data_IF_880889433817
#
_entry.id   IF_880889433817
#
_cell.length_a   1.000
_cell.length_b   1.000
_cell.length_c   1.000
_cell.angle_alpha   90.00
_cell.angle_beta   90.00
_cell.angle_gamma   90.00
#
_symmetry.space_group_name_H-M   'P 1'
#
loop_
_entity.id
_entity.type
_entity.pdbx_description
1 polymer ?
#
# COMPACT_ATOMS: atom_id res chain seq x y z
N UNK A 1 -17.15 -14.88 28.16
CA UNK A 1 -18.37 -15.14 28.56
C UNK A 1 -19.07 -13.40 28.61
N UNK A 2 -20.00 -12.89 27.44
CA UNK A 2 -20.33 -11.39 27.53
C UNK A 2 -21.24 -11.40 28.89
N UNK A 3 -20.99 -10.53 29.66
CA UNK A 3 -21.74 -9.89 30.65
C UNK A 3 -22.97 -8.93 30.20
N UNK A 4 -23.92 -8.85 30.10
CA UNK A 4 -25.06 -8.27 29.61
C UNK A 4 -25.60 -8.09 28.19
N UNK A 5 -25.92 -7.17 27.34
CA UNK A 5 -26.00 -6.96 26.02
C UNK A 5 -24.96 -6.87 25.51
N UNK A 6 -24.62 -7.83 24.19
CA UNK A 6 -23.22 -7.65 23.32
C UNK A 6 -23.33 -6.36 22.13
N UNK A 7 -22.87 -5.51 22.73
CA UNK A 7 -22.19 -4.61 21.55
C UNK A 7 -21.45 -4.69 20.69
N UNK A 8 -21.45 -4.90 19.38
CA UNK A 8 -20.49 -5.96 18.37
C UNK A 8 -19.65 -4.87 18.08
N UNK A 9 -20.34 -3.63 17.99
CA UNK A 9 -20.04 -2.46 17.40
C UNK A 9 -19.69 -1.41 18.32
N UNK A 10 -19.57 -1.48 19.72
CA UNK A 10 -19.35 -0.58 20.73
C UNK A 10 -17.74 0.14 20.23
N UNK A 11 -18.08 1.59 21.39
CA UNK A 11 -17.67 2.75 20.86
C UNK A 11 -16.49 2.51 21.82
N UNK A 12 -15.24 2.35 21.45
CA UNK A 12 -13.85 2.17 22.37
C UNK A 12 -13.17 2.90 21.92
N UNK A 13 -12.04 3.46 22.61
CA UNK A 13 -10.87 4.21 22.78
C UNK A 13 -10.10 4.17 21.83
N UNK A 14 -9.35 3.04 20.97
CA UNK A 14 -9.27 2.75 19.92
C UNK A 14 -10.10 2.76 18.88
N UNK A 15 -11.33 2.65 18.71
CA UNK A 15 -12.34 2.22 17.75
C UNK A 15 -12.54 1.15 17.15
N UNK A 16 -11.64 -0.11 17.86
CA UNK A 16 -11.85 -1.58 18.22
C UNK A 16 -12.84 -2.25 19.32
N UNK A 17 -14.00 -2.45 18.36
CA UNK A 17 -14.78 -3.06 19.52
C UNK A 17 -14.43 -4.69 19.17
N UNK A 18 -14.98 -5.49 20.74
CA UNK A 18 -14.79 -6.81 21.08
C UNK A 18 -15.61 -8.00 19.89
N UNK A 19 -15.11 -8.86 19.42
CA UNK A 19 -15.93 -9.53 18.89
C UNK A 19 -16.12 -10.58 19.53
N UNK A 20 -17.48 -11.59 19.36
CA UNK A 20 -17.89 -12.90 19.83
C UNK A 20 -17.06 -13.87 18.83
N UNK A 21 -17.24 -14.75 19.16
CA UNK A 21 -16.97 -16.10 18.25
C UNK A 21 -18.42 -16.79 18.40
N UNK A 22 -18.77 -17.67 16.96
CA UNK A 22 -19.47 -18.18 16.80
C UNK A 22 -19.91 -19.15 18.18
N UNK A 23 -20.91 -19.57 18.06
CA UNK A 23 -21.79 -20.12 19.26
C UNK A 23 -21.43 -19.72 20.73
N UNK A 24 -20.62 -18.66 21.36
CA UNK A 24 -20.77 -17.84 22.32
C UNK A 24 -21.89 -17.42 23.15
N UNK A 25 -22.46 -17.80 24.02
CA UNK A 25 -23.45 -17.15 24.95
C UNK A 25 -23.43 -16.01 25.02
N UNK A 26 -24.72 -15.70 24.57
CA UNK A 26 -24.89 -13.83 24.56
C UNK A 26 -24.36 -13.33 23.66
N UNK A 27 -22.97 -14.01 22.45
CA UNK A 27 -22.67 -13.38 21.79
C UNK A 27 -23.27 -13.21 20.20
N UNK A 28 -24.68 -13.56 20.27
CA UNK A 28 -26.02 -12.71 19.10
C UNK A 28 -25.16 -11.59 18.73
N UNK A 29 -25.10 -10.98 17.16
CA UNK A 29 -25.13 -9.64 17.11
C UNK A 29 -26.04 -9.62 15.58
N UNK A 30 -26.32 -8.48 15.33
CA UNK A 30 -26.91 -7.64 13.98
C UNK A 30 -26.19 -7.69 13.10
N UNK A 31 -25.78 -7.69 12.20
CA UNK A 31 -24.95 -7.19 10.90
C UNK A 31 -26.11 -6.99 9.30
N UNK A 32 -26.25 -6.05 9.19
CA UNK A 32 -26.55 -5.77 7.87
C UNK A 32 -25.51 -4.58 6.96
N UNK A 33 -26.17 -4.32 5.84
CA UNK A 33 -25.33 -3.46 4.97
C UNK A 33 -25.75 -2.18 4.87
N UNK A 34 -26.58 -1.83 6.46
CA UNK A 34 -27.05 -0.38 6.69
C UNK A 34 -26.31 0.23 7.70
N UNK A 35 -26.62 1.57 8.01
CA UNK A 35 -25.72 1.89 8.70
C UNK A 35 -26.18 1.89 10.52
N UNK A 36 -25.28 1.50 11.21
CA UNK A 36 -25.81 0.70 12.50
C UNK A 36 -25.71 1.39 13.74
N UNK A 37 -26.15 0.98 14.77
CA UNK A 37 -26.28 1.64 16.28
C UNK A 37 -25.11 0.46 16.80
N UNK A 38 -24.94 1.09 17.95
CA UNK A 38 -23.32 0.02 18.74
C UNK A 38 -23.69 -2.01 18.66
N UNK A 39 -24.98 -1.90 18.67
CA UNK A 39 -26.09 -2.75 18.71
C UNK A 39 -25.81 -4.07 17.70
N UNK A 40 -26.01 -3.29 16.52
CA UNK A 40 -26.08 -3.57 14.89
C UNK A 40 -27.37 -3.40 14.59
N UNK A 41 -28.17 -2.39 15.13
CA UNK A 41 -29.72 -2.66 15.20
C UNK A 41 -29.69 -1.11 13.67
N UNK A 42 -30.17 -0.98 12.92
CA UNK A 42 -30.37 -0.37 11.57
C UNK A 42 -30.59 1.17 12.30
N UNK A 43 -30.32 2.25 12.14
CA UNK A 43 -30.64 3.31 12.37
C UNK A 43 -30.25 4.78 10.97
N UNK A 44 -30.99 5.16 11.08
CA UNK A 44 -31.32 6.40 10.23
C UNK A 44 -30.60 8.13 11.02
N UNK A 45 -30.39 7.58 12.49
CA UNK A 45 -29.96 8.69 13.34
C UNK A 45 -28.23 9.68 12.87
N UNK A 46 -28.56 10.86 12.13
CA UNK A 46 -27.40 11.71 11.83
C UNK A 46 -26.57 11.34 13.18
N UNK A 47 -26.64 11.58 14.73
CA UNK A 47 -25.43 11.82 15.51
C UNK A 47 -25.10 10.21 15.34
N UNK A 48 -25.64 9.35 15.31
CA UNK A 48 -25.09 8.04 15.60
C UNK A 48 -23.90 7.80 14.22
N UNK A 49 -25.01 8.12 13.30
CA UNK A 49 -24.15 7.80 11.85
C UNK A 49 -22.57 9.02 12.02
N UNK A 50 -22.49 9.81 12.27
CA UNK A 50 -21.23 10.88 12.55
C UNK A 50 -20.51 10.13 13.53
N UNK A 51 -20.81 9.48 14.57
CA UNK A 51 -20.29 8.69 15.74
C UNK A 51 -19.58 7.57 15.33
N UNK A 52 -20.36 6.49 14.07
CA UNK A 52 -19.45 5.70 13.47
C UNK A 52 -19.06 5.85 12.81
N UNK A 53 -18.90 7.21 11.85
CA UNK A 53 -17.91 7.37 10.87
C UNK A 53 -16.66 8.02 11.24
N UNK A 54 -17.14 8.54 12.66
CA UNK A 54 -15.86 9.49 13.54
C UNK A 54 -14.86 7.75 13.67
N UNK A 55 -15.49 6.47 14.25
CA UNK A 55 -14.97 5.54 15.27
C UNK A 55 -14.23 4.62 14.00
N UNK A 56 -14.74 5.02 12.74
CA UNK A 56 -14.08 3.83 11.55
C UNK A 56 -13.01 4.59 10.86
N UNK A 57 -12.68 5.89 10.96
CA UNK A 57 -11.85 6.91 10.36
C UNK A 57 -10.52 6.54 11.01
N UNK A 58 -11.14 7.06 12.56
CA UNK A 58 -9.84 6.92 13.72
C UNK A 58 -9.01 5.60 13.79
N UNK A 59 -9.81 4.79 13.73
CA UNK A 59 -9.06 3.04 13.08
C UNK A 59 -7.89 3.47 12.40
N UNK A 60 -8.34 3.87 11.02
CA UNK A 60 -7.63 4.19 9.93
C UNK A 60 -6.03 4.77 10.43
N UNK A 61 -6.43 5.66 11.30
CA UNK A 61 -5.13 6.56 11.33
C UNK A 61 -4.17 5.86 12.70
N UNK A 62 -4.78 4.62 13.33
CA UNK A 62 -3.82 3.68 14.43
C UNK A 62 -3.00 2.89 13.51
N UNK A 63 -3.32 2.91 12.56
CA UNK A 63 -2.77 1.34 11.48
C UNK A 63 -1.54 1.64 11.25
N UNK A 64 -1.20 2.46 11.04
CA UNK A 64 0.44 3.10 10.42
C UNK A 64 1.46 3.08 12.01
N UNK A 65 0.39 3.18 13.02
CA UNK A 65 1.39 3.03 14.69
C UNK A 65 1.11 2.27 15.02
N UNK A 66 0.58 0.90 14.86
CA UNK A 66 0.64 -0.18 15.16
C UNK A 66 1.00 -1.64 14.39
N UNK A 67 0.29 -1.40 13.16
CA UNK A 67 1.64 -1.94 12.19
C UNK A 67 3.28 -1.60 12.02
N UNK A 68 4.36 -3.03 12.37
CA UNK A 68 5.23 -2.99 12.20
C UNK A 68 5.49 -2.09 10.94
N UNK A 69 7.19 -1.49 10.53
CA UNK A 69 7.55 -0.61 9.61
C UNK A 69 7.55 -1.95 8.43
N UNK A 70 8.22 -2.74 8.42
CA UNK A 70 8.40 -3.84 7.95
C UNK A 70 7.18 -4.74 7.28
N UNK A 71 6.22 -4.57 8.05
CA UNK A 71 4.94 -5.48 7.46
C UNK A 71 4.21 -3.81 6.64
N UNK A 72 5.03 -2.96 6.69
CA UNK A 72 3.82 -2.10 6.16
C UNK A 72 4.72 -1.72 4.42
N UNK A 73 6.16 -1.38 4.80
CA UNK A 73 7.02 -1.42 3.75
C UNK A 73 8.46 -2.50 4.04
N UNK A 74 9.17 -2.84 2.43
CA UNK A 74 10.53 -3.48 2.74
C UNK A 74 11.08 -2.80 1.93
N UNK A 75 12.39 -2.41 2.48
CA UNK A 75 12.97 -1.96 1.80
C UNK A 75 14.33 -3.17 1.61
N UNK A 76 14.60 -3.09 0.22
CA UNK A 76 16.01 -3.74 -0.56
C UNK A 76 17.19 -2.96 -0.66
N UNK A 77 17.51 -1.93 -0.27
CA UNK A 77 18.24 -0.57 -0.28
C UNK A 77 17.61 0.72 -0.48
N UNK A 78 18.24 1.64 -0.48
CA UNK A 78 17.78 2.64 -1.35
C UNK A 78 19.67 3.52 -1.76
N UNK A 79 19.27 3.79 -3.45
CA UNK A 79 20.36 4.40 -3.71
C UNK A 79 19.62 5.89 -4.64
N UNK A 80 20.66 6.51 -5.34
CA UNK A 80 20.25 7.30 -5.73
C UNK A 80 18.97 7.30 -6.74
N UNK A 81 19.31 6.01 -7.67
CA UNK A 81 17.72 5.61 -8.61
C UNK A 81 17.28 4.33 -7.49
N UNK A 82 16.07 4.65 -7.10
CA UNK A 82 15.31 3.91 -6.29
C UNK A 82 13.85 3.54 -6.84
N UNK A 83 13.84 2.37 -6.64
CA UNK A 83 12.32 1.62 -7.32
C UNK A 83 11.20 1.92 -6.12
N UNK A 84 10.03 2.14 -6.84
CA UNK A 84 9.11 1.74 -5.78
C UNK A 84 7.64 1.22 -6.35
N UNK A 85 7.54 -0.30 -5.63
CA UNK A 85 6.46 -0.81 -6.56
C UNK A 85 5.63 -1.54 -5.67
N UNK A 86 4.88 -2.52 -5.74
CA UNK A 86 3.43 -3.23 -4.82
C UNK A 86 3.40 -4.59 -5.66
N UNK A 87 2.99 -5.53 -5.08
CA UNK A 87 2.30 -7.21 -5.07
C UNK A 87 3.15 -7.72 -6.02
N UNK A 88 3.06 -8.42 -7.18
CA UNK A 88 3.81 -9.25 -7.61
C UNK A 88 5.11 -8.99 -8.50
N UNK A 89 4.99 -7.71 -8.88
CA UNK A 89 6.39 -6.86 -9.29
C UNK A 89 7.67 -7.41 -8.74
N UNK A 90 7.16 -8.16 -7.14
CA UNK A 90 8.83 -7.74 -6.77
C UNK A 90 10.04 -8.44 -7.06
N UNK A 91 9.29 -9.81 -7.82
CA UNK A 91 10.33 -11.09 -7.95
C UNK A 91 11.38 -10.02 -9.28
N UNK A 92 10.74 -9.88 -10.43
CA UNK A 92 11.35 -9.61 -11.77
C UNK A 92 11.82 -8.16 -11.37
N UNK A 93 11.19 -7.37 -10.44
CA UNK A 93 12.66 -6.16 -9.86
C UNK A 93 13.98 -6.65 -9.50
N UNK A 94 13.72 -7.00 -8.28
CA UNK A 94 14.75 -8.26 -7.99
C UNK A 94 15.79 -8.84 -8.53
N UNK A 95 15.39 -9.67 -9.45
CA UNK A 95 15.89 -10.08 -10.82
C UNK A 95 17.19 -9.65 -11.64
N UNK A 96 15.93 -8.59 -11.86
CA UNK A 96 16.87 -7.03 -13.09
C UNK A 96 17.43 -6.44 -12.12
N UNK A 97 17.59 -6.06 -10.58
CA UNK A 97 18.20 -5.19 -9.78
C UNK A 97 19.80 -6.22 -9.61
N UNK A 98 19.22 -7.59 -9.79
CA UNK A 98 20.45 -8.45 -9.14
C UNK A 98 21.39 -8.31 -10.69
N UNK A 99 20.94 -8.40 -12.13
CA UNK A 99 21.72 -8.03 -12.77
C UNK A 99 22.39 -7.09 -13.07
N UNK A 100 21.65 -6.13 -13.00
CA UNK A 100 22.43 -4.60 -12.81
C UNK A 100 23.52 -4.26 -11.72
N UNK A 101 23.63 -5.29 -10.83
CA UNK A 101 24.31 -4.94 -9.91
C UNK A 101 25.99 -5.71 -10.23
N UNK A 102 25.91 -6.54 -10.69
CA UNK A 102 26.72 -7.01 -11.59
C UNK A 102 27.76 -6.47 -12.57
N UNK A 103 27.14 -6.03 -13.18
CA UNK A 103 27.46 -4.78 -13.78
C UNK A 103 27.82 -3.18 -13.46
N UNK A 104 27.89 -3.46 -12.13
CA UNK A 104 28.37 -2.31 -11.25
C UNK A 104 27.41 -0.91 -11.29
N UNK A 105 25.89 -1.12 -11.50
CA UNK A 105 24.72 -0.76 -11.43
C UNK A 105 24.10 -0.77 -10.23
N UNK A 106 23.93 0.39 -9.13
CA UNK A 106 23.18 0.23 -7.89
C UNK A 106 21.86 0.91 -7.98
N UNK A 107 20.86 -0.25 -7.94
CA UNK A 107 19.36 0.33 -7.90
C UNK A 107 18.68 0.14 -6.68
N UNK A 108 18.09 0.58 -5.58
CA UNK A 108 17.25 0.51 -4.47
C UNK A 108 15.97 0.01 -5.18
N UNK A 109 15.15 -0.28 -4.02
CA UNK A 109 13.77 -0.77 -4.05
C UNK A 109 13.43 -0.89 -2.79
N UNK A 110 11.56 -0.25 -2.79
CA UNK A 110 11.04 -0.65 -1.63
C UNK A 110 9.87 -0.93 -2.22
N UNK A 111 9.69 -2.05 -1.79
CA UNK A 111 7.93 -2.38 -1.57
C UNK A 111 6.77 -1.86 -0.75
N UNK A 112 5.78 -1.34 -1.26
CA UNK A 112 4.79 -0.63 -0.43
C UNK A 112 3.90 -2.03 -0.64
N UNK A 113 3.57 -2.28 0.95
CA UNK A 113 2.93 -3.58 1.47
C UNK A 113 1.43 -3.04 1.83
N UNK A 114 1.88 -1.79 2.64
CA UNK A 114 0.39 -0.87 3.01
C UNK A 114 -0.10 0.02 1.87
N UNK A 115 -1.33 -0.03 1.26
CA UNK A 115 -1.78 1.27 0.38
C UNK A 115 -2.17 2.35 1.30
N UNK A 116 -3.39 1.65 1.81
CA UNK A 116 -4.14 2.84 2.83
C UNK A 116 -4.33 2.42 4.38
N UNK A 117 -4.15 3.13 5.35
CA UNK A 117 -3.32 4.28 5.20
C UNK A 117 -1.84 4.26 4.69
N UNK A 118 -1.46 4.99 3.80
CA UNK A 118 -0.46 5.13 3.03
C UNK A 118 0.82 5.57 4.33
N UNK A 119 2.02 4.84 4.44
CA UNK A 119 3.09 5.04 5.81
C UNK A 119 3.80 6.08 5.19
N UNK A 120 3.09 7.57 5.28
CA UNK A 120 4.25 8.62 4.58
C UNK A 120 5.37 8.62 4.98
N UNK A 121 5.43 8.83 6.71
CA UNK A 121 6.41 9.23 7.67
C UNK A 121 7.35 8.07 6.91
N UNK A 122 7.67 6.70 7.17
CA UNK A 122 8.51 5.89 7.06
C UNK A 122 8.91 6.19 5.65
N UNK A 123 7.88 6.15 4.83
CA UNK A 123 8.53 6.16 2.81
C UNK A 123 9.44 7.50 2.96
N UNK A 124 9.24 8.40 3.59
CA UNK A 124 9.59 9.72 3.40
C UNK A 124 11.50 9.51 4.37
N UNK A 125 10.89 8.86 4.95
CA UNK A 125 12.68 8.42 5.86
C UNK A 125 13.18 7.33 5.27
N UNK A 126 12.97 6.75 4.49
CA UNK A 126 13.81 5.75 3.60
C UNK A 126 14.19 6.59 2.30
N UNK A 127 13.71 7.39 1.88
CA UNK A 127 13.87 7.75 0.43
C UNK A 127 14.35 9.30 0.76
N UNK A 128 15.07 9.53 1.74
CA UNK A 128 15.61 10.80 2.21
C UNK A 128 17.01 10.94 0.82
N UNK A 129 17.63 10.31 0.78
CA UNK A 129 18.83 10.02 0.10
C UNK A 129 18.77 9.64 -1.26
N UNK A 130 17.42 9.14 -1.83
CA UNK A 130 17.32 8.95 -3.09
C UNK A 130 16.92 10.58 -3.76
N UNK A 131 17.70 10.36 -5.23
CA UNK A 131 17.14 11.05 -5.93
C UNK A 131 16.53 11.18 -7.13
N UNK A 132 16.38 10.24 -7.93
CA UNK A 132 15.86 9.42 -8.64
C UNK A 132 14.58 8.33 -8.63
N UNK A 133 13.20 8.79 -8.12
CA UNK A 133 11.85 7.62 -7.82
C UNK A 133 11.28 6.93 -9.43
N UNK A 134 11.42 6.12 -9.44
CA UNK A 134 10.90 5.32 -10.18
C UNK A 134 9.91 4.08 -10.15
N UNK A 135 8.40 4.48 -10.26
CA UNK A 135 7.39 3.65 -10.38
C UNK A 135 7.34 2.65 -11.31
N UNK A 136 7.14 0.94 -10.87
CA UNK A 136 7.30 0.01 -11.72
C UNK A 136 5.59 -0.86 -11.25
N UNK A 137 4.78 -1.14 -11.79
CA UNK A 137 3.65 -1.47 -12.08
C UNK A 137 3.18 -2.09 -13.23
N UNK A 138 1.61 -2.80 -12.68
CA UNK A 138 0.85 -4.00 -13.75
C UNK A 138 -0.38 -3.01 -14.38
N UNK A 139 -0.22 -1.76 -14.25
CA UNK A 139 -1.58 -1.25 -14.59
C UNK A 139 -0.94 0.48 -15.42
N UNK A 140 -2.33 0.42 -15.71
CA UNK A 140 -2.13 1.81 -17.28
C UNK A 140 -2.04 3.17 -16.45
N UNK A 141 -2.33 3.27 -15.07
CA UNK A 141 -2.38 4.57 -14.90
C UNK A 141 -1.22 4.93 -13.67
N UNK A 142 -0.06 4.29 -13.23
CA UNK A 142 0.70 4.37 -12.24
C UNK A 142 -0.02 5.06 -10.75
N UNK A 143 -0.84 4.07 -10.50
CA UNK A 143 -1.49 4.09 -9.37
C UNK A 143 -1.15 4.12 -8.09
N UNK A 144 -0.13 3.85 -7.78
CA UNK A 144 1.03 3.68 -6.41
C UNK A 144 1.60 5.03 -6.70
N UNK A 145 2.35 5.41 -7.81
CA UNK A 145 2.59 6.33 -7.91
C UNK A 145 1.86 7.93 -7.63
N UNK A 146 0.43 8.07 -7.98
CA UNK A 146 -0.48 9.10 -7.93
C UNK A 146 -0.54 8.86 -6.03
N UNK A 147 -0.49 7.32 -5.30
CA UNK A 147 -0.72 7.45 -3.99
C UNK A 147 0.37 8.15 -3.19
N UNK A 148 1.46 8.28 -3.96
CA UNK A 148 2.91 8.16 -3.56
C UNK A 148 2.92 9.76 -3.10
N UNK A 149 2.70 10.60 -4.69
CA UNK A 149 2.30 11.87 -4.89
C UNK A 149 2.12 12.56 -3.87
N UNK A 150 0.69 11.88 -3.81
CA UNK A 150 -0.07 12.87 -2.15
C UNK A 150 0.19 12.63 -1.53
N UNK A 151 0.50 11.62 -0.82
CA UNK A 151 0.92 11.40 0.07
C UNK A 151 2.32 11.75 1.24
N UNK A 152 3.61 11.56 0.06
CA UNK A 152 4.78 11.83 0.05
C UNK A 152 5.25 13.72 -0.20
N UNK A 153 4.29 13.82 -1.00
CA UNK A 153 4.67 15.42 -1.33
C UNK A 153 5.75 15.20 -2.17
N UNK A 154 6.14 14.18 -3.46
CA UNK A 154 7.21 13.97 -4.14
C UNK A 154 6.55 13.64 -5.57
N UNK A 155 7.54 13.92 -6.45
CA UNK A 155 7.28 13.09 -7.85
C UNK A 155 7.89 12.46 -8.06
N UNK A 156 7.03 11.15 -9.41
CA UNK A 156 8.16 9.94 -9.62
C UNK A 156 8.47 10.62 -10.77
N UNK A 157 10.17 10.14 -11.31
CA UNK A 157 10.67 10.78 -12.28
C UNK A 157 10.54 9.34 -13.32
N UNK A 158 10.39 8.38 -13.22
CA UNK A 158 10.24 7.54 -14.43
C UNK A 158 8.94 6.60 -13.87
N UNK A 159 8.25 6.27 -14.81
CA UNK A 159 7.07 5.45 -14.78
C UNK A 159 7.46 4.09 -15.60
N UNK A 160 7.76 2.82 -15.18
CA UNK A 160 7.58 1.64 -16.12
C UNK A 160 6.52 0.48 -15.98
N UNK A 161 5.45 0.86 -16.75
CA UNK A 161 4.11 0.55 -16.99
C UNK A 161 3.87 -0.62 -17.90
N UNK A 162 3.56 -1.85 -17.59
CA UNK A 162 2.55 -2.86 -17.91
C UNK A 162 1.06 -3.48 -17.99
N UNK A 163 0.20 -3.02 -18.86
CA UNK A 163 -0.97 -3.52 -19.07
C UNK A 163 -1.34 -4.29 -20.02
N UNK A 164 -1.32 -5.34 -20.37
CA UNK A 164 -0.71 -6.25 -21.68
C UNK A 164 -1.80 -7.56 -21.41
N UNK A 165 -1.84 -7.71 -19.39
CA UNK A 165 -2.33 -8.56 -19.57
C UNK A 165 -1.53 -9.94 -19.41
N UNK A 166 -0.54 -9.63 -19.40
CA UNK A 166 1.12 -10.65 -19.06
C UNK A 166 1.73 -10.04 -17.59
N UNK A 167 2.14 -11.17 -17.47
CA UNK A 167 3.10 -10.21 -16.26
C UNK A 167 4.44 -9.93 -16.92
N UNK A 168 5.36 -8.89 -15.86
CA UNK A 168 6.63 -8.47 -16.49
C UNK A 168 7.35 -10.07 -16.55
N UNK A 169 8.24 -8.93 -17.22
CA UNK A 169 10.10 -9.90 -17.27
C UNK A 169 10.74 -9.15 -16.37
N UNK A 170 12.16 -10.01 -16.20
CA UNK A 170 13.27 -8.96 -16.30
C UNK A 170 14.22 -8.18 -16.67
N UNK A 171 13.84 -9.16 -17.40
CA UNK A 171 14.30 -8.59 -18.88
C UNK A 171 13.93 -7.23 -19.51
N UNK A 172 12.88 -7.57 -19.73
CA UNK A 172 12.32 -5.96 -19.91
C UNK A 172 12.19 -4.68 -18.73
N UNK A 173 12.17 -5.44 -17.37
CA UNK A 173 12.15 -4.46 -16.47
C UNK A 173 14.01 -3.69 -16.32
N UNK A 174 15.15 -4.95 -16.37
CA UNK A 174 16.74 -4.34 -16.94
C UNK A 174 16.75 -3.63 -17.99
N UNK A 175 16.00 -3.65 -19.18
CA UNK A 175 16.10 -2.70 -20.20
C UNK A 175 15.94 -1.74 -19.94
N UNK A 176 14.64 -1.19 -19.45
CA UNK A 176 14.18 0.09 -18.98
C UNK A 176 14.97 0.30 -18.20
N UNK A 177 15.40 0.01 -16.88
CA UNK A 177 16.22 0.82 -15.99
C UNK A 177 17.77 1.32 -16.54
N UNK A 178 18.04 0.05 -17.36
CA UNK A 178 19.54 0.58 -18.30
C UNK A 178 19.45 1.76 -18.78
N UNK A 179 17.87 1.94 -19.67
CA UNK A 179 17.70 3.54 -19.81
C UNK A 179 17.81 4.30 -19.38
N UNK A 180 17.20 3.86 -18.27
CA UNK A 180 16.79 5.37 -17.27
C UNK A 180 18.50 5.61 -17.12
N UNK A 181 19.29 4.99 -16.26
CA UNK A 181 20.48 5.36 -15.99
C UNK A 181 21.16 5.95 -16.58
N UNK A 182 21.57 5.38 -18.14
CA UNK A 182 22.25 6.29 -19.22
C UNK A 182 21.53 7.41 -19.98
N UNK A 183 20.15 7.74 -19.06
CA UNK A 183 20.09 9.02 -19.50
C UNK A 183 18.82 9.36 -20.89
N UNK A 184 18.65 7.94 -21.17
CA UNK A 184 18.05 7.70 -22.44
C UNK A 184 16.51 6.99 -22.49
N UNK A 185 16.25 7.39 -21.97
CA UNK A 185 14.28 6.82 -21.44
C UNK A 185 13.71 8.27 -21.60
N UNK A 186 12.05 7.43 -21.67
CA UNK A 186 11.18 8.36 -21.68
C UNK A 186 10.73 8.17 -20.36
N UNK A 187 10.45 9.53 -20.15
CA UNK A 187 9.30 9.60 -18.26
C UNK A 187 8.41 8.62 -18.32
N UNK A 188 7.84 8.02 -19.30
CA UNK A 188 7.24 6.78 -19.09
C UNK A 188 7.19 6.00 -20.38
N UNK A 189 7.03 4.68 -19.89
CA UNK A 189 7.43 3.54 -20.52
C UNK A 189 6.51 2.83 -20.70
N UNK A 190 5.91 2.15 -21.47
CA UNK A 190 5.19 1.12 -21.74
C UNK A 190 5.72 -0.74 -22.34
N UNK A 191 5.72 -1.43 -21.06
CA UNK A 191 6.63 -2.72 -22.15
C UNK A 191 5.42 -3.32 -22.51
N UNK A 192 6.16 -3.84 -23.47
CA UNK A 192 4.69 -4.37 -24.36
C UNK A 192 5.43 -6.21 -24.87
N UNK A 193 6.71 -6.26 -24.21
CA UNK A 193 7.22 -7.85 -24.47
C UNK A 193 7.27 -8.36 -23.52
N UNK A 194 7.51 -9.58 -23.27
CA UNK A 194 7.80 -10.82 -22.50
C UNK A 194 6.31 -11.93 -22.91
N UNK A 195 6.56 -13.31 -22.14
CA UNK A 195 5.80 -14.51 -22.54
C UNK A 195 4.46 -14.00 -22.30
#
# INVERSE_FOLDING_TARGET
KVDGEYKRFAFTEDGISPRSRLGLDNGVFWNTGDESDEFGHITEDPQVRIQMMDKRMSRLDLVTKRVPDDEQVVSFGVHDYTIISWGSTKGPILDAISILKKEGINIGFIQIKLIHPFPSDYVKSLLKNAKTIIDIEANHSGQLGKIFKQNVLREIDYFILKYTGRGMTSTEIYDSLKKIVENNANKREVLSHGA
#
